data_IF_598293317648
#
_entry.id   IF_598293317648
#
_cell.length_a   1.000
_cell.length_b   1.000
_cell.length_c   1.000
_cell.angle_alpha   90.00
_cell.angle_beta   90.00
_cell.angle_gamma   90.00
#
_symmetry.space_group_name_H-M   'P 1'
#
loop_
_entity.id
_entity.type
_entity.pdbx_description
1 polymer ?
#
# COMPACT_ATOMS: atom_id res chain seq x y z
N UNK A 1 -65.32 -62.13 12.67
CA UNK A 1 -65.66 -61.15 11.09
C UNK A 1 -65.14 -60.06 11.42
N UNK A 2 -64.32 -59.88 10.84
CA UNK A 2 -63.65 -57.86 10.57
C UNK A 2 -62.36 -58.09 10.04
N UNK A 3 -62.12 -58.50 8.84
CA UNK A 3 -60.80 -58.64 8.28
C UNK A 3 -60.66 -57.99 6.77
N UNK A 4 -61.74 -57.52 6.09
CA UNK A 4 -61.76 -57.43 4.37
C UNK A 4 -61.26 -56.11 4.21
N UNK A 5 -61.91 -54.96 5.06
CA UNK A 5 -61.82 -53.39 5.32
C UNK A 5 -60.36 -52.74 5.40
N UNK A 6 -59.53 -53.01 6.17
CA UNK A 6 -58.33 -52.60 5.97
C UNK A 6 -57.62 -53.08 5.12
N UNK A 7 -57.78 -54.40 4.14
CA UNK A 7 -56.72 -54.33 2.75
C UNK A 7 -56.49 -53.92 1.78
N UNK A 8 -57.88 -52.84 1.84
CA UNK A 8 -57.64 -52.35 0.90
C UNK A 8 -57.82 -50.53 0.72
N UNK A 9 -57.61 -50.02 2.06
CA UNK A 9 -56.90 -49.16 2.72
C UNK A 9 -55.78 -49.07 3.10
N UNK A 10 -54.68 -49.93 2.87
CA UNK A 10 -53.40 -50.18 3.27
C UNK A 10 -52.59 -49.30 1.91
N UNK A 11 -53.35 -49.28 0.54
CA UNK A 11 -52.34 -49.29 -0.20
C UNK A 11 -52.39 -47.23 -0.24
N UNK A 12 -54.15 -46.96 -0.06
CA UNK A 12 -53.97 -45.70 0.03
C UNK A 12 -52.69 -44.86 0.65
N UNK A 13 -53.43 -45.59 2.33
CA UNK A 13 -52.01 -44.66 2.98
C UNK A 13 -50.60 -44.89 2.55
N UNK A 14 -50.24 -45.98 2.04
CA UNK A 14 -48.72 -46.35 1.78
C UNK A 14 -48.77 -45.31 0.61
N UNK A 15 -49.51 -44.78 0.10
CA UNK A 15 -49.66 -43.73 -1.16
C UNK A 15 -49.62 -42.59 -0.92
N UNK A 16 -50.33 -42.42 0.46
CA UNK A 16 -49.88 -41.04 0.82
C UNK A 16 -49.05 -40.76 1.73
N UNK A 17 -48.47 -41.72 2.56
CA UNK A 17 -46.80 -41.67 3.01
C UNK A 17 -46.10 -41.49 2.41
N UNK A 18 -45.92 -41.81 0.83
CA UNK A 18 -45.20 -42.25 0.21
C UNK A 18 -44.86 -40.28 -0.42
N UNK A 19 -46.16 -39.94 -0.76
CA UNK A 19 -46.09 -38.56 -1.86
C UNK A 19 -45.94 -37.76 -0.33
N UNK A 20 -46.20 -37.74 1.09
CA UNK A 20 -46.14 -36.83 1.84
C UNK A 20 -44.28 -36.90 2.22
N UNK A 21 -43.60 -38.10 2.32
CA UNK A 21 -42.69 -37.96 2.21
C UNK A 21 -41.69 -37.43 1.14
N UNK A 22 -42.26 -37.25 -0.27
CA UNK A 22 -41.76 -36.70 -1.48
C UNK A 22 -42.05 -35.32 -1.55
N UNK A 23 -42.85 -34.90 -0.96
CA UNK A 23 -43.09 -33.37 -0.77
C UNK A 23 -42.14 -32.65 0.41
N UNK A 24 -42.19 -33.46 1.74
CA UNK A 24 -40.99 -33.46 2.82
C UNK A 24 -39.64 -33.14 2.09
N UNK A 25 -39.04 -34.08 1.33
CA UNK A 25 -37.95 -33.71 0.73
C UNK A 25 -37.78 -33.10 -0.54
N UNK A 26 -38.93 -32.50 -0.90
CA UNK A 26 -38.67 -31.47 -1.61
C UNK A 26 -38.25 -30.18 -1.27
N UNK A 27 -39.59 -29.68 -0.31
CA UNK A 27 -39.50 -28.49 0.86
C UNK A 27 -38.23 -28.36 1.51
N UNK A 28 -37.29 -29.43 1.58
CA UNK A 28 -36.06 -29.46 2.40
C UNK A 28 -35.18 -29.19 1.55
N UNK A 29 -35.12 -29.79 0.06
CA UNK A 29 -33.48 -29.29 -0.90
C UNK A 29 -34.42 -27.97 -1.37
N UNK A 30 -35.74 -27.20 -1.53
CA UNK A 30 -35.88 -26.06 -1.91
C UNK A 30 -35.22 -25.11 -0.61
N UNK A 31 -35.27 -25.42 0.41
CA UNK A 31 -34.75 -24.49 1.96
C UNK A 31 -33.25 -24.73 1.68
N UNK A 32 -32.50 -25.60 1.62
CA UNK A 32 -31.39 -25.89 1.81
C UNK A 32 -30.27 -25.19 0.30
N UNK A 33 -31.58 -25.07 -1.43
CA UNK A 33 -31.06 -24.62 -2.03
C UNK A 33 -31.12 -23.22 -1.77
N UNK A 34 -32.09 -22.56 -1.09
CA UNK A 34 -32.22 -20.93 -0.80
C UNK A 34 -30.96 -20.76 -0.16
N UNK A 35 -31.02 -21.39 1.21
CA UNK A 35 -30.03 -20.90 2.18
C UNK A 35 -28.72 -21.10 1.57
N UNK A 36 -28.01 -21.78 0.28
CA UNK A 36 -27.03 -21.67 0.25
C UNK A 36 -26.37 -20.87 -1.11
N UNK A 37 -27.81 -19.95 -1.72
CA UNK A 37 -28.02 -19.02 -2.64
C UNK A 37 -27.67 -17.73 -2.09
N UNK A 38 -28.27 -17.58 -0.98
CA UNK A 38 -28.01 -16.45 0.23
C UNK A 38 -27.07 -16.17 0.75
N UNK A 39 -25.99 -17.44 1.23
CA UNK A 39 -24.91 -17.40 1.93
C UNK A 39 -23.92 -17.39 0.46
N UNK A 40 -23.90 -17.72 -0.68
CA UNK A 40 -23.45 -17.31 -2.15
C UNK A 40 -23.06 -15.46 -2.27
N UNK A 41 -24.55 -15.12 -2.16
CA UNK A 41 -24.65 -13.43 -1.80
C UNK A 41 -23.80 -12.88 -1.24
N UNK A 42 -23.85 -13.40 0.55
CA UNK A 42 -23.18 -12.46 0.88
C UNK A 42 -22.07 -12.84 1.13
N UNK A 43 -21.19 -14.07 0.78
CA UNK A 43 -19.87 -13.73 0.61
C UNK A 43 -19.14 -13.07 -0.39
N UNK A 44 -20.15 -13.00 -1.40
CA UNK A 44 -19.53 -11.96 -2.81
C UNK A 44 -20.08 -10.64 -2.52
N UNK A 45 -20.65 -10.41 -2.02
CA UNK A 45 -20.63 -8.94 -0.92
C UNK A 45 -19.73 -8.58 -0.34
N UNK A 46 -19.18 -9.63 1.13
CA UNK A 46 -18.42 -9.90 1.57
C UNK A 46 -16.71 -9.56 0.68
N UNK A 47 -16.60 -10.34 -0.14
CA UNK A 47 -15.61 -10.37 -0.72
C UNK A 47 -15.22 -8.69 -1.32
N UNK A 48 -16.35 -8.44 -2.42
CA UNK A 48 -16.43 -6.92 -2.95
C UNK A 48 -16.14 -5.67 -1.82
N UNK A 49 -16.76 -5.96 -0.67
CA UNK A 49 -16.39 -4.77 0.78
C UNK A 49 -14.92 -5.01 0.91
N UNK A 50 -14.68 -6.54 1.15
CA UNK A 50 -12.94 -6.06 1.42
C UNK A 50 -12.24 -6.19 0.12
N UNK A 51 -12.29 -6.16 -0.84
CA UNK A 51 -11.19 -5.78 -1.76
C UNK A 51 -11.51 -3.98 -2.26
N UNK A 52 -12.55 -3.20 -1.98
CA UNK A 52 -12.65 -2.02 -1.71
C UNK A 52 -12.28 -1.17 -0.58
N UNK A 53 -11.70 -2.29 0.72
CA UNK A 53 -11.09 -1.74 1.75
C UNK A 53 -9.54 -1.90 1.51
N UNK A 54 -9.15 -2.89 0.87
CA UNK A 54 -7.79 -3.16 0.29
C UNK A 54 -7.19 -1.88 -0.54
N UNK A 55 -8.22 -1.76 -1.36
CA UNK A 55 -7.79 -0.86 -2.22
C UNK A 55 -7.84 0.71 -1.39
N UNK A 56 -8.40 1.09 -1.07
CA UNK A 56 -8.47 2.27 -0.33
C UNK A 56 -7.41 2.16 0.93
N UNK A 57 -6.74 1.07 1.28
CA UNK A 57 -5.99 1.06 2.49
C UNK A 57 -4.99 1.54 1.28
N UNK A 58 -4.25 0.37 0.15
CA UNK A 58 -3.41 1.13 -0.56
C UNK A 58 -3.26 2.22 -1.42
N UNK A 59 -4.55 2.85 -1.65
CA UNK A 59 -3.95 4.04 -2.08
C UNK A 59 -3.63 5.27 -1.08
N UNK A 60 -4.17 4.99 0.43
CA UNK A 60 -3.17 5.84 1.55
C UNK A 60 -1.87 5.55 1.52
N UNK A 61 -1.28 4.36 1.67
CA UNK A 61 0.07 4.31 1.37
C UNK A 61 0.62 4.99 0.81
N UNK A 62 0.17 4.54 -0.81
CA UNK A 62 0.60 5.59 -2.05
C UNK A 62 0.74 6.99 -1.83
N UNK A 63 -0.45 7.86 -0.96
CA UNK A 63 -0.34 8.94 -0.75
C UNK A 63 0.46 9.53 0.26
N UNK A 64 0.67 8.29 1.84
CA UNK A 64 2.10 8.83 2.12
C UNK A 64 3.42 9.07 1.85
N UNK A 65 3.27 7.84 0.18
CA UNK A 65 4.65 7.68 -0.43
C UNK A 65 5.20 9.27 -0.57
N UNK A 66 4.22 9.79 -1.35
CA UNK A 66 4.14 11.07 -2.01
C UNK A 66 4.55 12.44 -1.09
N UNK A 67 3.85 12.10 -0.40
CA UNK A 67 4.04 13.46 0.64
C UNK A 67 5.49 12.96 1.65
N UNK A 68 6.08 11.82 1.71
CA UNK A 68 6.96 11.92 2.19
C UNK A 68 8.72 12.10 0.71
N UNK A 69 7.61 11.79 -0.52
CA UNK A 69 8.56 12.56 -1.32
C UNK A 69 8.65 13.72 -1.43
N UNK A 70 7.67 14.23 -1.33
CA UNK A 70 7.44 16.20 -1.48
C UNK A 70 8.88 16.49 0.33
N UNK A 71 8.40 16.00 0.98
CA UNK A 71 9.40 16.25 2.21
C UNK A 71 10.97 15.64 1.95
N UNK A 72 11.05 15.04 0.85
CA UNK A 72 12.66 14.30 0.50
C UNK A 72 12.98 15.57 -0.08
N UNK A 73 12.60 15.83 -1.53
CA UNK A 73 12.89 17.50 -2.27
C UNK A 73 13.08 18.59 -1.42
N UNK A 74 12.03 18.75 -0.70
CA UNK A 74 12.35 20.37 0.54
C UNK A 74 13.53 20.22 0.98
N UNK A 75 13.32 19.29 1.76
CA UNK A 75 14.85 18.83 2.88
C UNK A 75 16.39 18.92 1.91
N UNK A 76 16.51 17.69 0.71
CA UNK A 76 17.64 18.43 0.21
C UNK A 76 18.12 19.18 -0.16
N UNK A 77 17.04 20.27 -0.97
CA UNK A 77 17.20 21.27 -1.51
C UNK A 77 17.43 22.21 -0.09
N UNK A 78 16.87 22.51 1.04
CA UNK A 78 17.43 23.19 1.93
C UNK A 78 18.70 23.20 2.46
N UNK A 79 18.71 21.48 2.40
CA UNK A 79 20.64 21.14 3.05
C UNK A 79 21.71 21.61 1.40
N UNK A 80 21.31 21.57 0.22
CA UNK A 80 22.32 22.26 -0.68
C UNK A 80 21.95 23.99 -0.37
N UNK A 81 21.44 24.45 0.05
CA UNK A 81 21.37 25.79 0.52
C UNK A 81 22.37 25.78 1.82
N UNK A 82 21.59 25.16 3.00
CA UNK A 82 22.30 24.99 4.31
C UNK A 82 23.98 24.77 3.74
N UNK A 83 24.59 23.74 2.73
CA UNK A 83 25.97 23.43 2.76
C UNK A 83 26.59 24.66 2.15
N UNK A 84 25.72 25.57 0.68
CA UNK A 84 26.47 26.91 0.62
C UNK A 84 26.21 27.82 1.13
N UNK A 85 25.76 28.06 2.50
CA UNK A 85 25.96 29.27 3.24
C UNK A 85 26.87 28.60 4.26
N UNK A 86 27.21 27.54 5.04
CA UNK A 86 28.33 26.63 5.44
C UNK A 86 29.43 27.12 5.57
N UNK A 87 29.56 26.95 3.90
CA UNK A 87 30.91 27.09 3.01
C UNK A 87 31.21 28.76 3.13
N UNK A 88 30.54 29.13 2.45
CA UNK A 88 30.82 31.01 3.01
C UNK A 88 31.04 31.35 4.01
N UNK A 89 30.71 30.93 5.31
CA UNK A 89 30.57 30.88 6.67
C UNK A 89 31.88 30.48 6.83
N UNK A 90 32.69 29.98 6.62
CA UNK A 90 33.80 28.84 6.77
C UNK A 90 34.61 29.96 6.17
N UNK A 91 34.68 30.76 4.67
CA UNK A 91 35.64 31.01 4.34
C UNK A 91 35.37 32.72 4.35
N UNK A 92 34.87 32.80 5.34
CA UNK A 92 34.73 34.62 5.51
C UNK A 92 35.28 34.81 6.83
N UNK A 93 35.57 33.46 7.60
CA UNK A 93 36.05 33.37 8.89
C UNK A 93 35.08 33.95 10.10
N UNK A 94 33.82 33.84 9.73
CA UNK A 94 32.69 34.45 10.75
C UNK A 94 32.35 32.93 12.11
N UNK A 95 32.28 33.35 13.29
CA UNK A 95 31.49 32.53 13.93
C UNK A 95 30.28 31.91 13.77
N UNK A 96 29.51 31.65 13.07
CA UNK A 96 28.25 31.32 12.94
C UNK A 96 27.96 29.51 12.81
N UNK A 97 27.10 29.23 13.37
CA UNK A 97 26.86 27.97 13.17
C UNK A 97 25.73 27.29 12.51
N UNK A 98 26.03 26.31 11.39
CA UNK A 98 25.49 26.19 10.14
C UNK A 98 24.63 24.19 10.08
N UNK A 99 23.64 24.23 10.35
CA UNK A 99 23.44 22.42 10.28
C UNK A 99 22.73 22.00 9.24
N UNK A 100 23.44 21.83 8.49
CA UNK A 100 22.34 20.88 7.33
C UNK A 100 22.10 19.59 7.47
N UNK A 101 22.56 18.90 8.42
CA UNK A 101 22.58 17.55 8.99
C UNK A 101 21.23 17.07 9.38
N UNK A 102 20.23 18.23 9.75
CA UNK A 102 19.07 18.36 10.55
C UNK A 102 18.27 18.19 9.32
N UNK A 103 18.79 18.44 8.40
CA UNK A 103 17.39 18.31 6.84
C UNK A 103 17.25 16.97 6.58
N UNK A 104 18.44 16.56 6.42
CA UNK A 104 18.49 15.13 5.80
C UNK A 104 18.62 14.19 7.04
N UNK A 105 18.65 14.60 8.13
CA UNK A 105 18.20 13.43 8.99
C UNK A 105 16.97 13.31 9.09
N UNK A 106 16.26 14.19 9.26
CA UNK A 106 14.82 14.24 8.93
C UNK A 106 14.18 13.21 8.16
N UNK A 107 14.87 13.66 6.72
CA UNK A 107 14.49 12.72 5.78
C UNK A 107 14.74 11.21 5.74
N UNK A 108 15.81 11.08 6.35
CA UNK A 108 16.25 9.60 6.26
C UNK A 108 15.21 8.62 7.22
N UNK A 109 15.19 9.52 8.53
CA UNK A 109 14.22 8.83 9.09
C UNK A 109 12.70 8.51 8.87
N UNK A 110 11.93 9.30 8.09
CA UNK A 110 10.72 9.03 6.97
C UNK A 110 10.37 8.38 6.28
N UNK A 111 11.86 9.00 5.43
CA UNK A 111 11.82 7.82 4.17
C UNK A 111 11.85 5.88 4.99
N UNK A 112 12.87 6.10 5.32
CA UNK A 112 13.24 4.32 6.20
C UNK A 112 11.78 3.84 6.76
N UNK A 113 10.78 4.59 7.45
CA UNK A 113 9.64 4.19 7.86
C UNK A 113 8.49 3.79 7.20
N UNK A 114 8.57 4.89 5.55
CA UNK A 114 8.06 4.58 5.15
C UNK A 114 8.48 3.68 3.91
N UNK A 115 9.03 3.15 3.76
CA UNK A 115 10.00 1.91 3.02
C UNK A 115 9.07 0.60 3.53
N UNK A 116 9.47 0.55 5.01
CA UNK A 116 9.33 -0.50 5.91
C UNK A 116 7.97 -0.77 6.01
N UNK A 117 6.95 0.56 6.10
CA UNK A 117 5.44 0.23 5.74
C UNK A 117 4.97 -0.37 4.80
N UNK A 118 5.60 0.22 3.51
CA UNK A 118 5.37 -0.16 2.30
C UNK A 118 5.72 -1.08 1.87
N UNK A 119 6.88 -1.91 2.28
CA UNK A 119 7.71 -3.20 1.87
C UNK A 119 6.21 -4.40 2.51
N UNK A 120 5.62 -3.86 3.51
CA UNK A 120 4.56 -5.09 4.51
C UNK A 120 3.25 -4.59 4.24
N UNK A 121 3.02 -4.00 2.80
CA UNK A 121 1.87 -3.74 2.07
C UNK A 121 1.91 -4.94 1.26
N UNK A 122 0.70 -5.63 1.19
CA UNK A 122 0.26 -6.47 0.18
C UNK A 122 -0.09 -5.55 -1.00
N UNK A 123 0.46 -5.37 -2.17
CA UNK A 123 0.30 -5.12 -3.65
C UNK A 123 -1.63 -5.87 -3.92
N UNK A 124 -1.90 -5.02 -4.12
CA UNK A 124 -3.16 -5.35 -5.23
C UNK A 124 -2.75 -6.28 -6.36
N UNK A 125 -3.85 -6.79 -6.69
CA UNK A 125 -3.61 -7.75 -7.51
C UNK A 125 -3.48 -7.33 -9.09
N UNK A 126 -2.49 -7.31 -9.99
CA UNK A 126 -1.90 -7.13 -10.68
C UNK A 126 -1.35 -5.44 -10.73
N UNK A 127 -0.78 -5.10 -9.82
CA UNK A 127 0.12 -4.03 -9.71
C UNK A 127 1.32 -4.36 -8.69
N UNK A 128 1.61 -5.88 -8.95
CA UNK A 128 2.54 -6.56 -8.17
C UNK A 128 3.80 -5.97 -8.71
N UNK A 129 4.15 -5.78 -10.16
CA UNK A 129 5.34 -5.18 -10.82
C UNK A 129 5.29 -3.71 -10.20
N UNK A 130 4.46 -2.73 -10.31
CA UNK A 130 4.05 -1.35 -9.90
C UNK A 130 4.95 -1.19 -8.51
N UNK A 131 4.26 -2.60 -7.74
CA UNK A 131 4.81 -1.79 -6.32
C UNK A 131 6.01 -2.25 -5.70
N UNK A 132 6.71 -3.57 -6.65
CA UNK A 132 8.28 -3.65 -6.91
C UNK A 132 8.80 -2.39 -7.03
N UNK A 133 8.38 -2.25 -8.42
CA UNK A 133 9.21 -0.78 -8.75
C UNK A 133 9.29 1.09 -7.73
N UNK A 134 8.21 0.54 -7.42
CA UNK A 134 8.04 2.00 -6.03
C UNK A 134 8.87 1.46 -5.11
N UNK A 135 9.15 0.12 -4.99
CA UNK A 135 9.96 -0.18 -3.53
C UNK A 135 11.47 0.08 -4.02
N UNK A 136 11.88 -0.33 -5.37
CA UNK A 136 13.03 -0.15 -5.67
C UNK A 136 13.66 1.09 -5.85
N UNK A 137 12.55 2.05 -6.37
CA UNK A 137 12.48 3.95 -6.81
C UNK A 137 12.70 4.20 -5.13
N UNK A 138 11.64 3.97 -3.81
CA UNK A 138 12.31 4.43 -3.14
C UNK A 138 13.91 4.16 -1.77
N UNK A 139 14.16 2.41 -2.58
CA UNK A 139 15.41 2.14 -2.21
C UNK A 139 16.46 3.19 -2.74
N UNK A 140 16.67 3.19 -4.07
CA UNK A 140 17.26 4.48 -4.74
C UNK A 140 17.46 5.96 -3.71
N UNK A 141 16.52 6.37 -3.81
CA UNK A 141 16.06 7.59 -3.01
C UNK A 141 16.34 7.77 -1.59
N UNK A 142 16.60 6.37 -1.17
CA UNK A 142 17.25 6.14 0.47
C UNK A 142 18.80 6.23 0.11
N UNK A 143 19.35 5.68 -0.54
CA UNK A 143 20.81 5.64 -0.93
C UNK A 143 21.38 7.27 -1.42
N UNK A 144 20.56 8.17 -2.19
CA UNK A 144 20.98 9.49 -2.63
C UNK A 144 20.87 10.11 -0.83
N UNK A 145 19.78 10.20 -0.64
CA UNK A 145 19.48 10.86 1.10
C UNK A 145 20.37 10.38 2.06
N UNK A 146 20.99 9.37 1.79
CA UNK A 146 22.17 8.59 2.67
C UNK A 146 23.94 9.32 2.16
N UNK A 147 24.04 9.39 0.82
CA UNK A 147 25.06 10.00 0.78
C UNK A 147 25.13 11.67 0.62
N UNK A 148 23.61 12.32 0.40
CA UNK A 148 23.52 13.74 0.80
C UNK A 148 24.16 14.09 2.20
N UNK A 149 23.71 13.34 3.20
CA UNK A 149 23.39 13.24 4.86
C UNK A 149 25.15 13.31 4.76
N UNK A 150 25.87 12.41 4.15
CA UNK A 150 27.45 12.37 4.27
C UNK A 150 27.84 13.31 4.54
N UNK A 151 27.94 14.12 3.08
CA UNK A 151 28.06 15.39 2.51
C UNK A 151 27.69 16.57 4.06
N UNK A 152 26.02 16.18 4.68
CA UNK A 152 25.65 17.17 5.67
C UNK A 152 26.10 17.43 6.31
N UNK A 153 27.27 16.07 7.49
CA UNK A 153 27.58 15.65 8.44
C UNK A 153 29.38 16.38 8.48
N UNK A 154 30.04 16.22 7.34
CA UNK A 154 31.28 16.96 7.18
C UNK A 154 31.32 18.28 7.86
N UNK A 155 32.49 18.53 8.80
CA UNK A 155 33.30 19.38 9.74
C UNK A 155 33.51 20.64 8.83
N UNK A 156 34.28 20.70 8.07
CA UNK A 156 34.62 21.57 6.98
C UNK A 156 34.17 20.95 5.22
N UNK A 157 33.62 22.04 4.91
CA UNK A 157 32.45 21.62 3.58
C UNK A 157 33.75 22.41 2.54
N UNK A 158 33.79 21.63 1.29
CA UNK A 158 34.77 22.03 0.49
C UNK A 158 33.98 22.79 -0.66
N UNK A 159 34.13 23.57 -1.74
CA UNK A 159 33.83 23.26 -3.29
C UNK A 159 33.61 22.08 -4.13
N UNK A 160 33.96 21.16 -3.78
CA UNK A 160 33.56 20.05 -4.66
C UNK A 160 32.51 19.33 -3.64
N UNK A 161 32.73 19.47 -2.73
CA UNK A 161 31.34 18.67 -1.39
C UNK A 161 30.17 19.41 -1.89
N UNK A 162 29.76 20.98 -2.50
CA UNK A 162 29.06 21.64 -2.95
C UNK A 162 28.59 21.14 -4.44
N UNK A 163 29.68 20.33 -5.21
CA UNK A 163 29.05 20.59 -6.50
C UNK A 163 29.04 18.77 -6.42
N UNK A 164 29.31 18.07 -5.15
CA UNK A 164 28.43 16.70 -5.71
C UNK A 164 27.02 16.93 -4.93
N UNK A 165 26.56 17.85 -3.73
CA UNK A 165 25.90 18.15 -3.10
C UNK A 165 24.54 18.16 -4.44
N UNK A 166 24.99 18.76 -4.93
CA UNK A 166 24.08 19.39 -6.13
C UNK A 166 24.09 18.09 -7.36
N UNK A 167 24.90 17.41 -7.21
CA UNK A 167 24.41 16.25 -8.52
C UNK A 167 23.87 15.40 -8.07
N UNK A 168 23.66 15.29 -6.74
CA UNK A 168 22.61 14.38 -5.27
C UNK A 168 21.67 14.82 -5.70
N UNK A 169 21.47 15.82 -5.33
CA UNK A 169 20.25 16.74 -5.47
C UNK A 169 19.23 16.67 -6.61
N UNK A 170 20.00 16.69 -7.99
CA UNK A 170 19.54 16.68 -9.54
C UNK A 170 18.92 15.21 -9.15
N UNK A 171 19.97 13.93 -8.75
CA UNK A 171 19.31 12.57 -8.69
C UNK A 171 17.71 12.49 -8.28
N UNK A 172 18.18 13.03 -6.32
CA UNK A 172 16.83 13.13 -5.84
C UNK A 172 15.21 13.34 -6.80
N UNK A 173 15.59 14.59 -7.28
CA UNK A 173 14.76 15.30 -8.32
C UNK A 173 14.46 14.40 -9.09
N UNK A 174 15.16 13.90 -9.66
CA UNK A 174 14.55 12.95 -10.80
C UNK A 174 13.91 11.65 -10.39
N UNK A 175 14.33 10.93 -9.29
CA UNK A 175 14.26 9.62 -8.60
C UNK A 175 13.02 10.14 -8.05
N UNK A 176 12.56 11.19 -7.65
CA UNK A 176 11.27 11.66 -7.22
C UNK A 176 9.73 12.08 -7.75
N UNK A 177 10.67 12.42 -9.46
CA UNK A 177 9.17 12.05 -10.55
C UNK A 177 9.59 11.28 -10.95
N UNK A 178 10.39 10.22 -10.89
CA UNK A 178 9.93 8.42 -11.40
C UNK A 178 8.78 8.38 -10.51
N UNK A 179 8.95 8.12 -9.26
CA UNK A 179 8.01 7.66 -8.17
C UNK A 179 6.62 7.97 -8.48
N UNK A 180 6.22 9.98 -8.53
CA UNK A 180 5.15 10.13 -8.69
C UNK A 180 4.65 9.81 -9.92
N UNK A 181 5.14 9.67 -11.11
CA UNK A 181 4.80 8.73 -12.43
C UNK A 181 3.98 7.57 -11.95
N UNK A 182 5.11 6.86 -11.48
CA UNK A 182 4.77 5.11 -11.31
C UNK A 182 3.50 5.26 -9.93
N UNK A 183 3.32 6.57 -9.43
CA UNK A 183 2.31 6.07 -8.46
C UNK A 183 0.96 6.62 -9.13
N UNK A 184 1.10 7.93 -9.90
CA UNK A 184 0.01 8.22 -10.84
C UNK A 184 -0.57 6.78 -12.00
N UNK A 185 0.47 6.04 -12.57
CA UNK A 185 -0.25 5.31 -12.89
C UNK A 185 -0.80 3.75 -12.49
N UNK A 186 -0.25 4.02 -11.27
CA UNK A 186 -0.96 2.98 -10.15
C UNK A 186 -2.66 3.03 -10.23
N UNK A 187 -2.23 4.50 -9.41
CA UNK A 187 -3.98 5.16 -8.70
C UNK A 187 -4.68 5.15 -9.99
N UNK A 188 -4.28 5.77 -11.51
CA UNK A 188 -5.12 5.08 -12.78
C UNK A 188 -5.82 3.61 -13.03
N UNK A 189 -4.89 2.59 -11.88
CA UNK A 189 -5.95 1.33 -12.18
C UNK A 189 -6.42 0.87 -11.07
N UNK A 190 -6.53 1.78 -10.06
CA UNK A 190 -7.32 0.98 -8.78
C UNK A 190 -8.75 1.55 -9.03
#
# INVERSE_FOLDING_TARGET
MTLPILRKKLPFIVIFLAIGIAIGVLVGYIMVAQCYSTLNEVLDSLKRTTAGFEKLSYSYRLSLILDTVELTQWNSLSTVQALSLKYVIHEVNVTYEVKPEIYTLRVKEVLNDRIKVFSQTKPIEGLEENHNRILSLLSRLSDEVDEMHEIAIKENVTSSDLVKARIILDRILDITDEIREEIKLVTSKL
#
